data_IF_114264880636
#
_entry.id   IF_114264880636
#
_cell.length_a   1.000
_cell.length_b   1.000
_cell.length_c   1.000
_cell.angle_alpha   90.00
_cell.angle_beta   90.00
_cell.angle_gamma   90.00
#
_symmetry.space_group_name_H-M   'P 1'
#
loop_
_entity.id
_entity.type
_entity.pdbx_description
1 polymer ?
#
# COMPACT_ATOMS: atom_id res chain seq x y z
N UNK A 1 -16.42 22.88 -8.58
CA UNK A 1 -16.25 22.17 -7.79
C UNK A 1 -15.57 20.60 -8.23
N UNK A 2 -14.27 20.70 -7.94
CA UNK A 2 -13.60 19.55 -8.35
C UNK A 2 -13.85 18.24 -8.54
N UNK A 3 -14.04 17.37 -9.75
CA UNK A 3 -14.15 16.15 -9.56
C UNK A 3 -13.55 15.08 -8.12
N UNK A 4 -14.86 14.49 -7.57
CA UNK A 4 -14.33 13.65 -6.18
C UNK A 4 -13.19 12.84 -6.34
N UNK A 5 -12.15 12.39 -6.20
CA UNK A 5 -11.16 11.93 -5.88
C UNK A 5 -11.26 10.09 -5.14
N UNK A 6 -10.92 9.51 -5.63
CA UNK A 6 -10.35 8.55 -4.48
C UNK A 6 -8.95 7.51 -4.70
N UNK A 7 -8.25 7.87 -3.75
CA UNK A 7 -7.30 7.81 -3.02
C UNK A 7 -6.90 6.38 -3.11
N UNK A 8 -5.74 6.20 -3.90
CA UNK A 8 -5.85 4.39 -3.95
C UNK A 8 -4.06 4.46 -2.84
N UNK A 9 -3.59 2.90 -2.90
CA UNK A 9 -2.43 2.54 -1.83
C UNK A 9 -1.38 2.13 -3.34
N UNK A 10 0.12 1.91 -3.10
CA UNK A 10 1.15 1.35 -3.67
C UNK A 10 1.24 0.56 -2.97
N UNK A 11 1.74 -0.65 -3.41
CA UNK A 11 1.85 -2.12 -2.57
C UNK A 11 2.95 -2.55 -3.73
N UNK A 12 3.66 -3.99 -3.63
CA UNK A 12 3.90 -5.08 -4.23
C UNK A 12 3.42 -6.30 -4.13
N UNK A 13 3.40 -6.91 -5.37
CA UNK A 13 3.22 -8.13 -5.05
C UNK A 13 3.86 -9.68 -5.20
N UNK A 14 5.67 -9.14 -5.46
CA UNK A 14 6.41 -10.68 -5.11
C UNK A 14 7.56 -9.79 -4.55
N UNK A 15 8.45 -10.38 -3.82
CA UNK A 15 10.03 -10.06 -3.54
C UNK A 15 10.28 -9.38 -4.83
N UNK A 16 11.66 -8.04 -4.66
CA UNK A 16 12.25 -7.76 -5.32
C UNK A 16 13.13 -8.88 -6.26
N UNK A 17 12.97 -8.54 -7.22
CA UNK A 17 13.37 -9.54 -8.15
C UNK A 17 15.27 -9.90 -8.45
N UNK A 18 15.67 -8.69 -7.61
CA UNK A 18 17.17 -8.09 -7.49
C UNK A 18 17.75 -7.36 -6.39
N UNK A 19 18.36 -7.47 -6.11
CA UNK A 19 19.17 -6.37 -4.58
C UNK A 19 19.61 -5.42 -5.64
N UNK A 20 18.22 -4.23 -4.69
CA UNK A 20 18.60 -2.85 -5.04
C UNK A 20 20.08 -1.96 -4.74
N UNK A 21 20.67 -1.32 -5.70
CA UNK A 21 21.69 -0.46 -4.74
C UNK A 21 21.65 0.91 -5.45
N UNK A 22 21.75 2.09 -4.20
CA UNK A 22 21.66 3.67 -4.51
C UNK A 22 23.19 3.79 -4.02
N UNK A 23 23.40 5.14 -4.36
CA UNK A 23 24.68 5.38 -4.16
C UNK A 23 24.30 7.18 -3.55
N UNK A 24 25.04 7.12 -2.37
CA UNK A 24 25.26 9.19 -2.14
C UNK A 24 25.28 10.33 -3.06
N UNK A 25 24.83 11.22 -2.77
CA UNK A 25 25.52 12.10 -4.00
C UNK A 25 27.16 12.21 -3.89
N UNK A 26 27.65 12.25 -2.34
CA UNK A 26 28.97 12.23 -3.14
C UNK A 26 29.24 11.13 -3.25
N UNK A 27 29.05 10.02 -3.55
CA UNK A 27 28.99 8.84 -4.02
C UNK A 27 29.87 7.93 -2.97
N UNK A 28 30.14 8.48 -1.59
CA UNK A 28 30.90 7.38 -0.67
C UNK A 28 30.11 6.56 -0.11
N UNK A 29 29.14 6.61 0.05
CA UNK A 29 27.90 5.56 0.54
C UNK A 29 26.92 4.94 -0.34
N UNK A 30 26.50 3.65 -0.32
CA UNK A 30 25.87 3.07 -0.81
C UNK A 30 25.13 2.47 0.53
N UNK A 31 23.74 1.94 -0.16
CA UNK A 31 22.68 1.46 0.37
C UNK A 31 22.03 0.33 -0.26
N UNK A 32 22.26 -1.49 -0.03
CA UNK A 32 21.61 -2.15 -0.67
C UNK A 32 20.08 -2.92 0.00
N UNK A 33 19.02 -2.98 -1.20
CA UNK A 33 17.52 -2.75 -0.10
C UNK A 33 16.77 -3.63 -1.02
N UNK A 34 15.95 -4.47 -0.81
CA UNK A 34 15.06 -5.33 -1.01
C UNK A 34 13.74 -4.85 -0.50
N UNK A 35 12.14 -4.96 -1.17
CA UNK A 35 11.08 -5.19 -0.85
C UNK A 35 10.40 -6.00 -1.15
N UNK A 36 9.40 -6.90 -0.10
CA UNK A 36 8.91 -8.03 -0.43
C UNK A 36 7.22 -7.39 0.18
N UNK A 37 6.18 -7.92 -0.44
CA UNK A 37 5.17 -7.94 0.57
C UNK A 37 4.55 -8.22 1.47
N UNK A 38 3.57 -8.13 2.48
CA UNK A 38 2.96 -8.18 3.92
C UNK A 38 2.48 -9.43 3.81
N UNK A 39 2.59 -10.32 4.21
CA UNK A 39 1.66 -11.48 4.60
C UNK A 39 0.45 -10.60 4.60
N UNK A 40 -0.65 -11.34 3.82
CA UNK A 40 -2.07 -11.41 4.45
C UNK A 40 -2.62 -11.04 5.97
N UNK A 41 -3.49 -10.04 5.82
CA UNK A 41 -4.04 -9.89 6.87
C UNK A 41 -3.53 -8.64 7.80
N UNK A 42 -1.49 -8.87 7.52
CA UNK A 42 -0.68 -8.32 8.62
C UNK A 42 -0.90 -6.46 8.20
N UNK A 43 -1.41 -5.97 7.18
CA UNK A 43 -1.17 -4.47 7.06
C UNK A 43 -2.94 -4.29 7.56
N UNK A 44 -3.64 -4.39 7.84
CA UNK A 44 -5.33 -4.72 8.55
C UNK A 44 -5.06 -4.46 9.67
N UNK A 45 -4.33 -5.34 10.26
CA UNK A 45 -4.13 -5.12 12.11
C UNK A 45 -3.01 -4.23 12.55
N UNK A 46 -2.36 -3.78 11.77
CA UNK A 46 -1.47 -2.64 11.56
C UNK A 46 -2.14 -1.08 11.77
N UNK A 47 -2.92 -1.17 10.18
CA UNK A 47 -4.15 0.17 9.77
C UNK A 47 -5.28 -0.22 11.53
N UNK A 48 -5.52 -0.74 11.87
CA UNK A 48 -6.62 -1.01 13.11
C UNK A 48 -5.59 -0.48 14.62
N UNK A 49 -4.24 -0.89 14.45
CA UNK A 49 -3.31 -0.45 15.60
C UNK A 49 -3.42 -1.47 16.38
N UNK A 50 -4.03 -2.98 16.11
CA UNK A 50 -3.01 -3.77 16.86
C UNK A 50 -1.77 -4.83 17.21
N UNK A 51 -1.22 -4.01 16.15
CA UNK A 51 0.36 -3.95 15.77
C UNK A 51 0.83 -2.20 15.64
N UNK A 52 1.97 -2.02 16.53
CA UNK A 52 2.12 -0.87 16.34
C UNK A 52 3.07 -0.66 16.25
N UNK A 53 3.95 0.65 15.98
CA UNK A 53 5.49 1.15 16.46
C UNK A 53 5.64 1.06 17.97
N UNK A 54 4.54 1.12 18.93
CA UNK A 54 4.74 1.59 20.40
C UNK A 54 5.00 0.38 20.91
N UNK A 55 4.48 -0.84 20.69
CA UNK A 55 4.22 -2.05 21.35
C UNK A 55 5.87 -2.22 21.39
N UNK A 56 6.06 -3.00 22.77
CA UNK A 56 7.32 -3.70 23.28
C UNK A 56 8.06 -4.31 21.86
N UNK A 57 8.87 -4.43 21.55
CA UNK A 57 9.84 -5.33 20.40
C UNK A 57 9.70 -6.30 20.67
N UNK A 58 9.44 -7.06 21.64
CA UNK A 58 9.59 -8.71 21.66
C UNK A 58 8.57 -9.26 21.60
N UNK A 59 7.25 -8.15 22.53
CA UNK A 59 6.20 -9.07 22.43
C UNK A 59 5.82 -9.07 20.85
N UNK A 60 5.87 -7.65 19.88
CA UNK A 60 5.62 -7.45 18.48
C UNK A 60 6.23 -8.88 17.87
N UNK A 61 7.61 -8.78 18.00
CA UNK A 61 8.64 -9.59 17.29
C UNK A 61 7.05 -11.17 17.48
N UNK A 62 7.24 -11.50 19.00
CA UNK A 62 6.55 -12.54 18.81
C UNK A 62 5.62 -12.96 18.31
N UNK A 63 4.39 -12.07 18.14
CA UNK A 63 3.27 -11.84 17.22
C UNK A 63 3.62 -12.46 15.90
N UNK A 64 4.60 -11.38 15.72
CA UNK A 64 4.39 -11.38 13.70
C UNK A 64 5.04 -12.53 13.62
N UNK A 65 6.04 -13.61 14.61
CA UNK A 65 6.28 -15.05 14.47
C UNK A 65 5.36 -15.95 14.74
N UNK A 66 4.40 -15.44 15.18
CA UNK A 66 3.45 -16.99 15.61
C UNK A 66 2.60 -16.61 14.81
N UNK A 67 1.94 -15.27 14.33
CA UNK A 67 1.24 -15.31 13.56
C UNK A 67 1.24 -15.49 12.17
N UNK A 68 1.96 -14.94 11.25
CA UNK A 68 2.54 -14.02 10.18
C UNK A 68 3.84 -15.01 9.68
N UNK A 69 4.62 -15.88 10.64
CA UNK A 69 5.62 -16.44 10.39
C UNK A 69 7.43 -15.81 9.67
N UNK A 70 7.18 -14.67 10.63
CA UNK A 70 8.36 -13.86 10.14
C UNK A 70 9.37 -14.38 11.15
N UNK A 71 10.84 -14.44 10.71
CA UNK A 71 12.08 -14.55 11.26
C UNK A 71 11.72 -13.43 12.80
N UNK A 72 12.18 -14.26 13.84
CA UNK A 72 11.94 -13.69 15.24
C UNK A 72 13.53 -12.36 15.24
N UNK A 73 14.28 -12.47 14.18
CA UNK A 73 15.52 -11.88 14.88
C UNK A 73 14.68 -10.60 13.47
N UNK A 74 14.16 -10.86 12.18
CA UNK A 74 14.30 -9.39 11.56
C UNK A 74 12.58 -8.85 12.53
N UNK A 75 12.04 -9.07 12.98
CA UNK A 75 10.86 -8.50 13.68
C UNK A 75 11.38 -7.76 14.99
N UNK A 76 12.30 -8.29 15.49
CA UNK A 76 13.17 -7.20 16.38
C UNK A 76 14.23 -6.40 16.08
N UNK A 77 14.14 -6.40 15.12
CA UNK A 77 15.39 -5.30 14.09
C UNK A 77 13.95 -4.64 13.19
N UNK A 78 13.01 -4.52 13.41
CA UNK A 78 12.36 -3.51 12.89
C UNK A 78 12.79 -1.63 13.23
N UNK A 79 13.18 -1.11 12.70
CA UNK A 79 13.34 -0.05 12.23
C UNK A 79 12.43 1.49 12.61
N UNK A 80 11.43 1.46 11.94
CA UNK A 80 10.46 2.11 11.16
C UNK A 80 9.44 1.61 11.20
N UNK A 81 8.21 2.14 11.50
CA UNK A 81 6.77 1.94 10.51
C UNK A 81 6.46 2.97 9.71
N UNK A 82 6.02 3.17 8.62
CA UNK A 82 5.26 4.19 7.28
C UNK A 82 4.49 3.85 6.90
N UNK A 83 4.13 5.26 6.28
CA UNK A 83 4.10 6.73 6.64
C UNK A 83 3.64 7.33 7.87
N UNK A 84 4.03 8.05 8.50
CA UNK A 84 3.76 8.50 9.61
C UNK A 84 3.73 7.94 10.82
N UNK A 85 4.60 7.14 10.84
CA UNK A 85 5.07 6.18 11.77
C UNK A 85 4.02 4.83 12.42
N UNK A 86 2.95 5.02 11.92
CA UNK A 86 1.51 3.89 11.88
C UNK A 86 1.59 3.09 10.78
N UNK A 87 1.66 3.95 9.57
CA UNK A 87 1.25 3.00 8.32
C UNK A 87 1.90 1.50 8.67
N UNK A 88 1.11 0.99 7.28
CA UNK A 88 1.34 -0.30 6.94
C UNK A 88 2.93 -0.91 6.44
N UNK A 89 3.74 -0.13 6.17
CA UNK A 89 5.13 -0.54 5.96
C UNK A 89 6.39 -0.08 6.89
N UNK A 90 6.90 -1.62 6.80
CA UNK A 90 8.24 -1.36 7.70
C UNK A 90 9.63 -1.38 6.79
N UNK A 91 10.72 -0.94 8.14
CA UNK A 91 11.79 -0.66 7.46
C UNK A 91 12.64 -1.75 8.36
N UNK A 92 13.24 -3.03 7.93
CA UNK A 92 13.83 -4.02 8.38
C UNK A 92 15.27 -3.88 8.75
N UNK A 93 16.51 -4.09 9.63
CA UNK A 93 18.01 -4.26 9.51
C UNK A 93 18.12 -5.47 9.30
N UNK A 94 18.60 -5.90 7.66
CA UNK A 94 19.57 -7.18 7.79
C UNK A 94 20.80 -7.39 7.49
N UNK A 95 21.82 -6.17 7.99
CA UNK A 95 22.60 -6.21 7.85
C UNK A 95 23.63 -6.93 8.57
N UNK A 96 24.77 -7.26 8.32
CA UNK A 96 25.69 -7.81 9.36
C UNK A 96 26.97 -7.21 9.78
N UNK A 97 27.45 -6.63 10.64
CA UNK A 97 28.88 -6.40 11.00
C UNK A 97 28.94 -4.80 10.72
N UNK A 98 28.30 -3.67 10.24
CA UNK A 98 28.40 -2.37 9.67
C UNK A 98 28.77 -1.86 10.50
N UNK A 99 29.91 -1.50 10.63
CA UNK A 99 30.45 -0.34 11.77
C UNK A 99 29.56 1.58 11.07
N UNK A 100 29.01 1.80 12.20
CA UNK A 100 28.41 3.15 12.46
C UNK A 100 26.61 3.26 11.68
N UNK A 101 26.46 1.79 11.51
CA UNK A 101 24.82 1.83 11.05
C UNK A 101 24.01 2.64 11.61
N UNK A 102 23.85 2.80 13.06
CA UNK A 102 23.07 3.01 13.97
C UNK A 102 23.41 4.78 14.04
N UNK A 103 24.18 5.34 13.77
CA UNK A 103 24.22 6.98 13.08
C UNK A 103 23.53 6.98 11.89
N UNK A 104 23.30 6.42 10.93
CA UNK A 104 22.22 6.53 9.99
C UNK A 104 20.79 6.20 10.07
N UNK A 105 20.73 5.45 11.07
CA UNK A 105 19.03 5.18 11.20
C UNK A 105 18.23 6.37 11.41
N UNK A 106 18.31 7.18 11.55
CA UNK A 106 17.54 8.38 11.84
C UNK A 106 16.75 8.83 10.43
N UNK A 107 17.95 9.01 9.52
CA UNK A 107 18.00 9.71 8.24
C UNK A 107 17.71 7.93 7.32
N UNK A 108 17.85 7.01 7.50
CA UNK A 108 17.05 6.01 6.88
C UNK A 108 15.48 6.26 7.41
N UNK A 109 14.92 5.94 8.55
CA UNK A 109 13.87 6.32 9.41
C UNK A 109 12.93 7.54 8.60
N UNK A 110 13.56 8.81 8.30
CA UNK A 110 13.14 9.91 7.93
C UNK A 110 12.91 9.85 6.43
N UNK A 111 13.66 9.18 5.59
CA UNK A 111 13.57 8.25 4.42
C UNK A 111 12.12 7.40 4.18
N UNK A 112 12.57 6.58 4.76
CA UNK A 112 10.67 5.89 4.43
C UNK A 112 9.88 6.33 4.90
N UNK A 113 9.43 7.40 6.08
CA UNK A 113 8.32 8.33 5.78
C UNK A 113 7.66 8.90 4.96
N UNK A 114 8.90 9.81 4.10
CA UNK A 114 8.67 10.21 2.83
C UNK A 114 8.38 8.91 1.42
N UNK A 115 9.21 7.84 1.81
CA UNK A 115 8.93 7.14 0.82
C UNK A 115 7.57 6.54 0.46
N UNK A 116 7.16 6.25 1.79
CA UNK A 116 6.10 5.54 2.21
C UNK A 116 4.65 6.49 2.25
N UNK A 117 5.00 7.75 1.81
CA UNK A 117 3.86 8.79 1.92
C UNK A 117 3.72 9.19 0.10
N UNK A 118 4.86 8.48 -0.51
CA UNK A 118 4.91 9.13 -2.05
C UNK A 118 5.03 8.05 -2.81
N UNK A 119 4.13 7.08 -2.99
CA UNK A 119 5.23 5.97 -3.87
C UNK A 119 5.48 6.27 -5.30
N UNK A 120 6.49 5.40 -5.77
CA UNK A 120 6.65 5.64 -7.01
C UNK A 120 6.15 5.40 -8.12
N UNK A 121 4.80 5.17 -8.19
CA UNK A 121 3.87 4.62 -9.62
C UNK A 121 3.58 5.97 -9.62
N UNK A 122 2.67 6.50 -8.39
CA UNK A 122 1.98 7.50 -8.65
C UNK A 122 2.22 8.93 -7.64
N UNK A 123 2.75 8.50 -6.63
CA UNK A 123 2.79 9.45 -5.62
C UNK A 123 1.90 9.50 -4.57
N UNK A 124 0.96 7.91 -4.50
CA UNK A 124 0.20 7.60 -3.52
C UNK A 124 1.01 7.28 -2.02
N UNK A 125 0.02 6.97 -0.77
CA UNK A 125 0.64 6.08 -0.01
C UNK A 125 1.10 4.78 -0.14
N UNK A 126 2.26 3.88 0.16
CA UNK A 126 2.69 2.73 0.37
C UNK A 126 1.61 2.18 1.30
N UNK A 127 1.60 0.78 0.89
CA UNK A 127 0.74 0.14 2.52
C UNK A 127 1.35 -1.71 1.31
N UNK A 128 1.42 -2.28 2.87
CA UNK A 128 1.79 -3.49 3.00
C UNK A 128 2.84 -3.70 2.43
N UNK A 129 4.04 -2.74 2.26
CA UNK A 129 5.31 -2.86 2.12
C UNK A 129 6.70 -3.59 3.16
N UNK A 130 7.53 -4.32 3.21
CA UNK A 130 8.34 -4.96 3.76
C UNK A 130 9.88 -3.85 3.14
N UNK A 131 10.22 -3.37 3.75
CA UNK A 131 12.36 -2.98 2.96
C UNK A 131 12.97 -3.57 3.64
N UNK A 132 13.61 -4.60 3.19
CA UNK A 132 15.05 -5.17 3.65
C UNK A 132 16.38 -4.57 3.65
N UNK A 133 17.24 -3.88 4.49
CA UNK A 133 18.41 -3.36 4.37
C UNK A 133 19.18 -4.62 4.20
N UNK A 134 19.97 -5.02 3.48
CA UNK A 134 20.71 -6.26 3.37
C UNK A 134 21.93 -6.39 4.14
N UNK A 135 22.64 -5.01 3.04
CA UNK A 135 24.34 -4.28 3.12
C UNK A 135 24.34 -2.69 2.89
N UNK A 136 25.71 -2.22 3.74
CA UNK A 136 25.74 -0.55 3.75
C UNK A 136 27.27 -0.69 3.93
N UNK A 137 27.58 0.44 2.56
CA UNK A 137 28.89 0.80 2.83
C UNK A 137 28.61 2.04 3.22
N UNK A 138 29.76 2.87 4.15
CA UNK A 138 29.51 3.83 4.51
C UNK A 138 30.88 4.72 4.43
N UNK A 139 30.74 5.72 4.22
CA UNK A 139 32.18 7.02 4.70
C UNK A 139 32.76 6.55 5.99
N UNK A 140 33.83 6.75 6.58
CA UNK A 140 34.31 6.78 7.95
C UNK A 140 33.80 8.06 8.76
N UNK A 141 34.41 8.80 7.89
CA UNK A 141 33.90 10.49 8.60
C UNK A 141 32.80 10.99 8.75
N UNK A 142 31.69 11.10 9.62
CA UNK A 142 30.44 11.26 10.47
C UNK A 142 29.68 12.59 9.26
N UNK A 143 30.81 13.96 8.86
CA UNK A 143 30.37 14.87 7.73
C UNK A 143 30.58 14.17 6.72
N UNK A 144 30.39 12.72 6.30
CA UNK A 144 29.81 12.28 5.07
C UNK A 144 28.80 11.40 4.77
N UNK A 145 28.34 11.11 5.98
CA UNK A 145 27.17 10.84 6.17
C UNK A 145 25.86 11.06 6.35
N UNK A 146 26.03 12.63 6.64
CA UNK A 146 24.61 13.28 7.12
C UNK A 146 23.46 12.90 6.51
N UNK A 147 22.67 14.08 7.01
CA UNK A 147 20.96 13.30 6.27
C UNK A 147 20.88 13.66 4.80
N UNK A 148 21.65 15.06 4.20
CA UNK A 148 21.52 15.41 2.96
C UNK A 148 22.31 13.93 2.03
N UNK A 149 23.11 13.25 2.47
CA UNK A 149 23.62 11.90 1.97
C UNK A 149 23.02 10.75 2.09
N UNK A 150 22.43 10.37 3.23
CA UNK A 150 21.99 9.27 3.71
C UNK A 150 20.45 9.41 3.28
N UNK A 151 19.48 10.08 3.33
CA UNK A 151 18.18 10.21 3.27
C UNK A 151 17.62 10.15 1.80
N UNK A 152 17.53 10.59 0.94
CA UNK A 152 17.86 10.64 -0.41
C UNK A 152 18.34 9.29 -1.50
N UNK A 153 19.27 8.98 -0.21
CA UNK A 153 20.42 7.54 -1.24
C UNK A 153 18.86 6.55 -0.28
N UNK A 154 18.17 6.55 0.59
CA UNK A 154 17.63 5.33 1.46
C UNK A 154 16.40 5.33 0.18
N UNK A 155 15.57 6.63 0.06
CA UNK A 155 14.46 7.07 -0.50
C UNK A 155 14.75 6.73 -2.38
N UNK A 156 15.77 6.86 -2.91
CA UNK A 156 16.00 5.66 -4.25
C UNK A 156 16.28 4.56 -4.31
N UNK A 157 16.54 3.98 -3.25
CA UNK A 157 17.24 2.46 -3.25
C UNK A 157 15.32 1.89 -2.42
N UNK A 158 14.64 2.06 -2.43
CA UNK A 158 13.64 2.10 -1.28
C UNK A 158 12.57 2.33 -3.29
N UNK A 159 12.42 2.67 -3.83
CA UNK A 159 11.73 3.13 -5.26
C UNK A 159 12.36 2.15 -6.16
N UNK A 160 13.34 2.09 -6.13
CA UNK A 160 14.30 0.94 -6.80
C UNK A 160 13.83 -0.64 -6.24
N UNK A 161 13.64 -0.56 -5.10
CA UNK A 161 13.47 -2.13 -4.39
C UNK A 161 11.67 -2.58 -5.07
N UNK A 162 10.76 -1.01 -4.84
CA UNK A 162 9.37 -1.34 -5.15
C UNK A 162 9.07 -1.40 -6.42
N UNK A 163 10.01 -0.59 -7.55
CA UNK A 163 9.94 -0.86 -8.68
C UNK A 163 10.52 -2.61 -9.49
N UNK A 164 11.66 -3.16 -8.47
CA UNK A 164 11.96 -4.46 -8.80
C UNK A 164 10.74 -5.71 -8.23
N UNK A 165 10.07 -5.34 -7.59
CA UNK A 165 9.08 -6.04 -6.65
C UNK A 165 7.93 -6.12 -7.08
N UNK A 166 7.18 -6.19 -8.26
CA UNK A 166 6.08 -6.31 -8.75
C UNK A 166 5.07 -5.32 -8.47
N UNK A 167 5.10 -4.29 -8.78
CA UNK A 167 4.54 -3.29 -8.01
C UNK A 167 2.67 -3.13 -8.27
N UNK A 168 2.12 -3.05 -7.33
CA UNK A 168 0.25 -2.76 -7.75
C UNK A 168 0.08 -1.49 -7.32
N UNK A 169 -1.21 -1.33 -7.83
CA UNK A 169 -2.40 -0.67 -7.01
C UNK A 169 -3.34 -1.47 -6.21
N UNK A 170 -3.54 -0.63 -5.06
CA UNK A 170 -4.62 -1.05 -4.29
C UNK A 170 -6.01 0.11 -4.54
N UNK A 171 -7.18 -0.31 -4.85
CA UNK A 171 -8.71 0.40 -4.43
C UNK A 171 -9.24 -0.10 -3.44
N UNK A 172 -9.67 1.06 -3.25
CA UNK A 172 -10.35 0.54 -1.83
C UNK A 172 -11.95 0.35 -2.09
N UNK A 173 -12.52 -1.10 -1.04
CA UNK A 173 -13.63 -1.75 -0.95
C UNK A 173 -14.65 -1.03 -0.25
N UNK A 174 -15.51 -0.99 -0.12
CA UNK A 174 -16.78 -0.84 0.17
C UNK A 174 -17.55 -2.17 1.01
N UNK A 175 -18.09 -2.04 2.10
CA UNK A 175 -19.11 -3.05 2.36
C UNK A 175 -20.16 -2.55 2.33
N UNK A 176 -20.99 -2.79 1.52
CA UNK A 176 -22.30 -2.44 1.14
C UNK A 176 -23.59 -2.72 1.71
N UNK A 177 -24.16 -2.89 2.96
CA UNK A 177 -25.50 -3.39 3.51
C UNK A 177 -26.76 -2.55 2.80
N UNK A 178 -27.33 -3.01 2.24
CA UNK A 178 -28.66 -3.01 1.90
C UNK A 178 -29.89 -3.70 2.06
N UNK A 179 -30.77 -2.85 2.29
CA UNK A 179 -32.31 -3.65 2.60
C UNK A 179 -33.32 -3.25 1.85
N UNK A 180 -34.08 -4.32 1.41
CA UNK A 180 -34.82 -3.90 0.60
C UNK A 180 -36.65 -4.69 0.75
N UNK A 181 -37.40 -4.74 0.05
CA UNK A 181 -38.53 -5.58 -0.42
C UNK A 181 -38.30 -6.75 -1.44
N UNK A 182 -38.53 -8.10 -1.46
CA UNK A 182 -38.41 -9.13 -2.13
C UNK A 182 -38.61 -8.53 -3.49
N UNK A 183 -39.50 -7.82 -3.95
CA UNK A 183 -39.60 -7.51 -5.42
C UNK A 183 -38.03 -6.53 -5.97
N UNK A 184 -37.72 -5.73 -5.04
CA UNK A 184 -36.84 -4.86 -5.26
C UNK A 184 -34.88 -5.75 -5.49
N UNK A 185 -35.44 -6.66 -5.14
CA UNK A 185 -33.58 -7.74 -5.08
C UNK A 185 -33.31 -7.67 -6.55
N UNK A 186 -34.07 -8.04 -7.64
CA UNK A 186 -33.65 -8.44 -8.76
C UNK A 186 -33.13 -6.81 -9.23
N UNK A 187 -33.08 -5.46 -9.16
CA UNK A 187 -32.53 -4.45 -9.22
C UNK A 187 -31.07 -3.68 -8.50
N UNK A 188 -31.14 -4.34 -7.41
CA UNK A 188 -29.92 -4.28 -6.28
C UNK A 188 -28.76 -5.32 -7.40
N UNK A 189 -29.10 -6.37 -7.63
CA UNK A 189 -28.29 -7.66 -8.66
C UNK A 189 -27.55 -6.47 -10.26
N UNK A 190 -28.72 -6.33 -10.80
CA UNK A 190 -28.45 -5.28 -11.87
C UNK A 190 -27.43 -4.10 -12.00
N UNK A 191 -27.64 -3.29 -10.50
CA UNK A 191 -26.77 -2.25 -10.06
C UNK A 191 -25.85 -2.55 -9.94
N UNK A 192 -25.48 -3.74 -9.28
CA UNK A 192 -24.03 -4.07 -8.52
C UNK A 192 -23.51 -4.41 -9.47
N UNK A 193 -23.84 -6.06 -10.38
CA UNK A 193 -23.02 -5.71 -11.60
C UNK A 193 -22.51 -5.02 -12.37
N UNK A 194 -23.39 -4.05 -12.86
CA UNK A 194 -22.46 -3.07 -13.70
C UNK A 194 -21.54 -2.23 -13.21
N UNK A 195 -20.92 -2.39 -11.52
CA UNK A 195 -20.31 -1.62 -11.30
C UNK A 195 -19.25 -2.54 -10.10
N UNK A 196 -18.91 -3.59 -10.71
CA UNK A 196 -18.14 -4.69 -10.74
C UNK A 196 -18.35 -4.90 -8.98
N UNK A 197 -19.36 -5.08 -8.57
CA UNK A 197 -20.03 -5.24 -7.26
C UNK A 197 -20.43 -6.95 -6.94
N UNK A 198 -19.79 -7.47 -5.80
CA UNK A 198 -19.90 -8.55 -5.26
C UNK A 198 -20.84 -9.18 -4.18
N UNK A 199 -21.86 -9.49 -4.38
CA UNK A 199 -23.07 -9.94 -3.70
C UNK A 199 -22.40 -11.55 -2.95
N UNK A 200 -22.09 -11.10 -1.87
CA UNK A 200 -21.55 -12.64 -0.39
C UNK A 200 -22.41 -12.84 0.38
N UNK A 201 -23.44 -12.41 0.71
CA UNK A 201 -24.42 -12.52 2.03
C UNK A 201 -25.89 -11.50 0.89
N UNK A 202 -26.75 -12.85 1.58
CA UNK A 202 -28.23 -12.49 1.02
C UNK A 202 -29.32 -13.10 2.35
N UNK A 203 -30.08 -12.46 3.46
CA UNK A 203 -31.07 -13.21 4.05
C UNK A 203 -32.31 -12.47 4.20
N UNK A 204 -33.37 -13.26 4.92
CA UNK A 204 -34.94 -12.49 4.87
C UNK A 204 -35.20 -12.03 6.63
N UNK A 205 -35.07 -11.41 6.28
CA UNK A 205 -35.09 -10.77 8.24
C UNK A 205 -36.34 -11.22 8.15
N UNK A 206 -36.30 -11.80 9.64
CA UNK A 206 -37.37 -12.63 10.26
C UNK A 206 -38.36 -11.77 10.84
N UNK A 207 -39.29 -12.41 10.57
CA UNK A 207 -40.77 -11.37 10.93
C UNK A 207 -41.09 -10.10 9.97
N UNK A 208 -40.48 -9.71 8.99
CA UNK A 208 -40.77 -8.91 7.94
C UNK A 208 -40.47 -9.27 6.28
N UNK A 209 -41.03 -8.39 5.95
CA UNK A 209 -40.92 -8.82 4.10
C UNK A 209 -39.79 -8.21 3.24
N UNK A 210 -38.61 -7.75 4.22
CA UNK A 210 -37.50 -7.48 3.89
C UNK A 210 -36.52 -8.59 4.28
N UNK A 211 -35.26 -8.27 2.58
CA UNK A 211 -34.00 -9.26 2.43
C UNK A 211 -33.23 -8.33 2.63
N UNK A 212 -31.99 -8.30 3.35
CA UNK A 212 -30.90 -8.01 3.56
C UNK A 212 -29.73 -8.32 2.83
N UNK A 213 -28.86 -7.77 1.93
CA UNK A 213 -28.08 -7.44 0.94
C UNK A 213 -26.40 -7.37 1.78
N UNK A 214 -25.60 -8.27 1.65
CA UNK A 214 -24.39 -7.59 1.93
C UNK A 214 -23.51 -7.67 0.34
N UNK A 215 -22.87 -6.91 -0.19
CA UNK A 215 -21.81 -6.85 -0.83
C UNK A 215 -20.54 -6.14 -0.88
N UNK A 216 -19.39 -6.36 -1.35
CA UNK A 216 -18.04 -5.80 -1.90
C UNK A 216 -18.33 -4.39 -3.33
N UNK A 217 -18.14 -3.63 -2.92
CA UNK A 217 -18.02 -2.61 -4.40
C UNK A 217 -17.04 -1.83 -4.24
N UNK A 218 -16.09 -1.44 -5.53
CA UNK A 218 -15.14 -0.57 -5.32
C UNK A 218 -15.78 0.68 -5.09
N UNK A 219 -14.67 1.60 -4.31
CA UNK A 219 -15.02 3.13 -4.08
C UNK A 219 -15.64 4.11 -5.22
N UNK A 220 -14.56 3.66 -6.51
CA UNK A 220 -14.36 4.26 -7.73
C UNK A 220 -15.55 4.34 -7.98
N UNK A 221 -16.60 2.93 -7.97
CA UNK A 221 -17.53 2.54 -8.86
C UNK A 221 -18.46 3.17 -8.01
N UNK A 222 -18.77 3.75 -6.83
CA UNK A 222 -19.29 4.20 -5.81
C UNK A 222 -20.05 5.37 -6.03
N UNK A 223 -19.79 5.83 -7.26
CA UNK A 223 -20.08 7.58 -7.83
C UNK A 223 -21.62 7.15 -8.48
N UNK A 224 -22.56 8.46 -7.70
CA UNK A 224 -24.35 7.56 -8.51
C UNK A 224 -24.20 6.58 -8.10
N UNK A 225 -24.12 5.32 -7.37
CA UNK A 225 -24.59 4.22 -7.05
C UNK A 225 -25.44 4.17 -6.67
N UNK A 226 -26.41 5.08 -4.92
CA UNK A 226 -27.31 5.82 -4.65
C UNK A 226 -28.16 6.36 -5.41
N UNK A 227 -28.37 6.88 -6.85
CA UNK A 227 -29.05 7.16 -7.69
C UNK A 227 -29.22 5.92 -8.82
N UNK A 228 -28.34 5.22 -9.08
CA UNK A 228 -28.90 4.10 -10.02
C UNK A 228 -29.57 3.23 -9.22
N UNK A 229 -29.15 2.92 -8.05
CA UNK A 229 -30.34 1.96 -6.99
C UNK A 229 -31.56 2.53 -7.21
N UNK A 230 -31.44 3.69 -6.33
CA UNK A 230 -33.18 4.32 -6.52
C UNK A 230 -34.04 4.18 -7.40
N UNK A 231 -33.16 4.32 -8.76
CA UNK A 231 -33.89 3.84 -10.23
C UNK A 231 -34.29 2.26 -10.25
N UNK A 232 -33.02 1.86 -10.23
CA UNK A 232 -33.85 0.20 -10.04
C UNK A 232 -34.72 -0.41 -9.37
N UNK A 233 -34.87 -0.12 -7.90
CA UNK A 233 -35.34 -0.52 -7.07
C UNK A 233 -37.15 0.21 -6.76
N UNK A 234 -37.02 1.10 -7.91
CA UNK A 234 -38.23 2.35 -7.50
C UNK A 234 -38.22 3.27 -6.15
N UNK A 235 -37.16 3.26 -5.69
CA UNK A 235 -37.12 4.14 -4.23
C UNK A 235 -37.31 3.21 -3.48
N UNK A 236 -37.18 1.65 -3.06
CA UNK A 236 -37.34 0.72 -1.82
C UNK A 236 -36.24 0.52 -1.27
N UNK A 237 -34.94 0.21 -2.06
CA UNK A 237 -33.56 -0.12 -1.63
C UNK A 237 -32.86 1.28 -1.02
N UNK A 238 -32.04 1.28 0.02
CA UNK A 238 -31.41 2.38 0.78
C UNK A 238 -30.19 1.61 1.45
N UNK A 239 -28.76 2.08 0.46
CA UNK A 239 -27.54 1.49 1.22
C UNK A 239 -27.02 2.51 1.83
N UNK A 240 -26.52 1.66 2.85
CA UNK A 240 -25.15 1.83 4.09
C UNK A 240 -24.21 1.94 3.12
N UNK A 241 -23.13 2.61 3.23
CA UNK A 241 -21.48 1.83 2.49
C UNK A 241 -20.83 2.48 3.78
N UNK A 242 -19.70 1.73 4.41
CA UNK A 242 -18.93 1.67 5.02
C UNK A 242 -17.43 1.00 4.52
N UNK A 243 -16.20 1.92 4.75
CA UNK A 243 -14.40 1.08 3.95
C UNK A 243 -14.77 -0.08 5.06
N UNK A 244 -14.57 -1.08 3.92
CA UNK A 244 -13.99 -2.53 4.19
C UNK A 244 -12.51 -3.14 4.02
N UNK A 245 -12.33 -3.08 3.43
CA UNK A 245 -10.43 -3.52 2.84
C UNK A 245 -10.25 -2.87 1.65
N UNK A 246 -8.82 -3.14 1.45
CA UNK A 246 -8.34 -2.63 0.09
C UNK A 246 -8.31 -3.85 -0.43
N UNK A 247 -8.12 -3.87 -1.94
CA UNK A 247 -7.99 -4.74 -2.75
C UNK A 247 -7.03 -4.75 -3.94
N UNK A 248 -6.09 -5.03 -4.77
CA UNK A 248 -5.19 -5.12 -5.22
C UNK A 248 -6.40 -5.10 -7.02
N UNK A 249 -6.20 -3.85 -7.06
CA UNK A 249 -6.62 -3.82 -8.44
C UNK A 249 -5.65 -4.44 -9.55
N UNK A 250 -6.65 -5.04 -10.35
CA UNK A 250 -6.11 -6.24 -11.42
C UNK A 250 -5.12 -5.39 -12.52
N UNK A 251 -4.45 -5.99 -13.39
CA UNK A 251 -3.52 -5.89 -14.09
C UNK A 251 -1.99 -4.80 -13.44
N UNK A 252 -1.40 -5.14 -14.64
CA UNK A 252 0.10 -4.44 -14.00
C UNK A 252 0.17 -3.02 -14.27
N UNK A 253 0.50 -2.33 -13.57
CA UNK A 253 0.49 -0.54 -13.87
C UNK A 253 1.72 -0.50 -14.64
N UNK A 254 2.75 -1.36 -15.03
CA UNK A 254 3.96 -1.40 -15.61
C UNK A 254 3.28 -1.63 -17.14
N UNK A 255 2.35 -2.46 -17.43
CA UNK A 255 2.38 -2.78 -18.95
C UNK A 255 1.43 -1.95 -19.68
N UNK A 256 2.19 -1.51 -20.72
CA UNK A 256 2.61 0.11 -21.65
C UNK A 256 0.86 -0.70 -22.33
N UNK A 257 -0.13 0.33 -22.37
CA UNK A 257 -1.80 -0.21 -22.66
C UNK A 257 -2.47 -0.66 -21.68
N UNK A 258 -2.10 -0.92 -20.82
CA UNK A 258 -3.16 -1.37 -19.45
C UNK A 258 -4.00 -0.71 -19.01
N UNK A 259 -4.98 -0.95 -18.65
CA UNK A 259 -6.22 0.20 -18.07
C UNK A 259 -5.56 0.60 -16.48
N UNK A 260 -4.27 -0.44 -15.95
CA UNK A 260 -3.79 0.02 -14.55
C UNK A 260 -2.89 1.08 -15.17
N UNK A 261 -2.04 1.32 -16.24
CA UNK A 261 -1.30 1.74 -16.65
C UNK A 261 -2.01 3.55 -16.88
N UNK A 262 -3.22 3.12 -17.44
CA UNK A 262 -3.73 4.56 -17.78
C UNK A 262 -4.56 5.31 -16.59
N UNK A 263 -4.90 4.69 -15.93
CA UNK A 263 -5.50 4.94 -14.08
C UNK A 263 -3.87 5.71 -13.61
N UNK A 264 -2.61 5.09 -13.35
CA UNK A 264 -1.76 5.93 -12.71
C UNK A 264 -1.50 7.16 -13.43
N UNK A 265 -1.29 6.55 -15.17
CA UNK A 265 -1.02 8.31 -15.22
C UNK A 265 -2.13 9.29 -15.87
N UNK A 266 -3.37 9.09 -15.60
CA UNK A 266 -4.02 9.94 -15.13
C UNK A 266 -3.87 10.60 -13.46
N UNK A 267 -3.98 9.90 -13.08
CA UNK A 267 -3.53 10.60 -11.54
C UNK A 267 -2.03 11.81 -11.18
N UNK A 268 -0.99 10.80 -12.29
CA UNK A 268 0.04 11.16 -12.53
C UNK A 268 -0.36 13.41 -13.19
N UNK A 269 -1.37 12.80 -14.17
CA UNK A 269 -1.49 14.26 -14.77
C UNK A 269 -2.38 15.36 -13.79
N UNK A 270 -3.21 14.58 -13.44
CA UNK A 270 -4.04 15.34 -12.49
C UNK A 270 -2.98 15.99 -10.93
N UNK A 271 -2.11 15.12 -10.85
CA UNK A 271 -0.82 16.08 -9.52
C UNK A 271 0.07 16.87 -10.49
N UNK A 272 -0.23 17.09 -11.49
CA UNK A 272 0.86 18.15 -12.42
C UNK A 272 2.75 17.42 -12.15
N UNK A 273 2.78 16.17 -12.45
CA UNK A 273 3.74 15.40 -12.59
C UNK A 273 4.00 14.69 -13.73
N UNK A 274 5.22 14.46 -14.04
CA UNK A 274 5.71 13.47 -15.67
C UNK A 274 4.94 12.13 -15.58
N UNK A 275 4.09 12.35 -16.20
CA UNK A 275 2.59 11.54 -17.06
C UNK A 275 3.31 10.15 -16.60
N UNK A 276 4.84 9.76 -17.66
CA UNK A 276 5.29 8.02 -17.45
C UNK A 276 6.01 7.98 -16.02
N UNK A 277 5.72 6.50 -16.08
CA UNK A 277 5.96 6.17 -14.66
C UNK A 277 7.32 6.29 -14.42
N UNK A 278 8.13 6.39 -13.69
CA UNK A 278 9.66 6.76 -13.75
C UNK A 278 10.14 5.23 -13.56
N UNK A 279 11.17 4.76 -14.90
CA UNK A 279 12.28 3.53 -15.18
C UNK A 279 13.13 3.14 -13.84
N UNK A 280 13.30 2.36 -13.59
CA UNK A 280 14.11 1.89 -12.73
C UNK A 280 15.88 2.47 -12.67
N UNK A 281 16.30 2.69 -13.91
CA UNK A 281 17.80 3.01 -14.44
C UNK A 281 17.72 5.05 -13.44
N UNK A 282 16.51 5.45 -13.27
CA UNK A 282 16.76 6.29 -12.47
C UNK A 282 16.54 6.38 -10.83
N UNK A 283 16.60 5.28 -10.32
CA UNK A 283 16.82 4.73 -9.08
C UNK A 283 17.80 3.57 -8.80
N UNK A 284 18.06 2.91 -9.70
CA UNK A 284 18.89 1.75 -9.24
C UNK A 284 20.64 1.88 -10.01
N UNK A 285 21.44 2.25 -8.99
CA UNK A 285 22.77 2.24 -9.89
C UNK A 285 23.58 1.23 -9.87
N UNK A 286 24.42 1.50 -10.71
CA UNK A 286 25.76 -0.14 -11.20
C UNK A 286 26.62 0.31 -9.60
N UNK A 287 27.53 -0.54 -9.72
CA UNK A 287 28.54 -0.54 -8.86
C UNK A 287 29.68 0.44 -9.66
#
# INVERSE_FOLDING_TARGET
VSAPVVSSRETVAETSSQTCLSKSPNKHNRLYCTAEPFPDGLADEIDKGSISARDDPKERAKVLSDKYDWDKNDALKIWCFGPETTGANVLIDQTKGIAYLNEIKDHCNSAIQWATKEGVLCEENMRGIRFNILDVVLHTDAIHRGAGQITPTMRRVCYAAELTAAPRLLEPIFLVDITCPQDAVGGIYGTLNQRRGHVFYEEQRTGTPLIEIKAYLPVAESFGFTTALRAATSGQAFPQCVFDHWAILQGDPLDKGGKTEELVKNIRKRKNIKEDIPTLDNYLDKL
#
